data_IF_116533586083
#
_entry.id   IF_116533586083
#
_cell.length_a   1.000
_cell.length_b   1.000
_cell.length_c   1.000
_cell.angle_alpha   90.00
_cell.angle_beta   90.00
_cell.angle_gamma   90.00
#
_symmetry.space_group_name_H-M   'P 1'
#
loop_
_entity.id
_entity.type
_entity.pdbx_description
1 polymer ?
#
# COMPACT_ATOMS: atom_id res chain seq x y z
N UNK A 1 -48.73 22.33 -55.97
CA UNK A 1 -47.15 22.34 -55.46
C UNK A 1 -47.75 22.79 -54.48
N UNK A 2 -48.22 24.07 -53.67
CA UNK A 2 -48.48 24.15 -52.63
C UNK A 2 -48.77 23.24 -51.39
N UNK A 3 -49.73 22.73 -51.55
CA UNK A 3 -50.66 21.53 -50.42
C UNK A 3 -49.57 20.64 -50.64
N UNK A 4 -48.37 20.28 -50.99
CA UNK A 4 -47.55 19.08 -50.56
C UNK A 4 -46.42 19.86 -49.79
N UNK A 5 -46.18 20.90 -50.21
CA UNK A 5 -44.93 21.99 -49.36
C UNK A 5 -45.60 22.36 -47.82
N UNK A 6 -46.65 22.57 -47.68
CA UNK A 6 -47.11 22.72 -46.42
C UNK A 6 -47.46 21.23 -45.24
N UNK A 7 -47.94 20.24 -46.21
CA UNK A 7 -47.74 18.88 -45.04
C UNK A 7 -46.32 18.81 -45.33
N UNK A 8 -45.34 18.60 -45.96
CA UNK A 8 -43.58 18.70 -45.51
C UNK A 8 -43.31 19.30 -44.24
N UNK A 9 -43.83 20.87 -44.49
CA UNK A 9 -43.75 21.64 -43.00
C UNK A 9 -44.26 21.60 -41.82
N UNK A 10 -45.54 21.15 -41.88
CA UNK A 10 -46.07 20.37 -40.84
C UNK A 10 -45.10 18.96 -40.39
N UNK A 11 -44.85 17.96 -40.75
CA UNK A 11 -44.35 16.84 -40.17
C UNK A 11 -42.81 17.58 -39.53
N UNK A 12 -42.13 18.46 -40.81
CA UNK A 12 -40.86 18.92 -40.26
C UNK A 12 -40.90 19.64 -38.96
N UNK A 13 -41.71 19.85 -38.22
CA UNK A 13 -42.47 21.23 -37.64
C UNK A 13 -42.68 20.08 -36.26
N UNK A 14 -43.65 19.32 -36.31
CA UNK A 14 -43.65 18.11 -35.05
C UNK A 14 -42.59 17.27 -34.82
N UNK A 15 -41.77 16.79 -35.73
CA UNK A 15 -40.64 16.09 -35.69
C UNK A 15 -39.56 16.96 -35.05
N UNK A 16 -39.26 18.10 -35.07
CA UNK A 16 -38.49 19.21 -34.66
C UNK A 16 -38.81 19.66 -32.83
N UNK A 17 -40.06 19.68 -32.86
CA UNK A 17 -40.80 19.54 -31.48
C UNK A 17 -40.21 18.08 -30.49
N UNK A 18 -40.78 16.99 -31.30
CA UNK A 18 -40.26 15.46 -30.92
C UNK A 18 -38.78 15.43 -30.49
N UNK A 19 -37.95 15.96 -31.13
CA UNK A 19 -36.60 15.92 -31.19
C UNK A 19 -36.16 17.08 -29.96
N UNK A 20 -36.57 17.83 -30.09
CA UNK A 20 -36.31 18.68 -28.77
C UNK A 20 -36.86 18.73 -27.29
N UNK A 21 -38.30 17.52 -27.58
CA UNK A 21 -38.64 17.43 -25.91
C UNK A 21 -37.72 15.96 -26.03
N UNK A 22 -37.04 15.08 -26.88
CA UNK A 22 -36.19 13.92 -26.27
C UNK A 22 -34.27 14.55 -26.22
N UNK A 23 -34.55 15.24 -26.57
CA UNK A 23 -33.27 16.42 -26.08
C UNK A 23 -33.20 16.55 -24.49
N UNK A 24 -34.65 16.96 -24.24
CA UNK A 24 -34.65 17.74 -22.72
C UNK A 24 -34.43 16.74 -21.98
N UNK A 25 -35.08 15.45 -22.34
CA UNK A 25 -35.62 14.71 -21.84
C UNK A 25 -33.64 13.83 -21.20
N UNK A 26 -32.81 13.51 -22.25
CA UNK A 26 -31.64 13.49 -22.61
C UNK A 26 -30.54 14.20 -21.14
N UNK A 27 -30.77 15.87 -21.35
CA UNK A 27 -30.33 16.48 -20.86
C UNK A 27 -31.05 16.53 -19.48
N UNK A 28 -32.07 16.52 -18.99
CA UNK A 28 -32.63 15.50 -17.69
C UNK A 28 -32.03 14.58 -17.22
N UNK A 29 -31.92 13.76 -17.64
CA UNK A 29 -31.69 12.14 -16.83
C UNK A 29 -29.72 12.54 -17.39
N UNK A 30 -29.29 13.34 -17.66
CA UNK A 30 -27.63 13.79 -17.68
C UNK A 30 -27.37 14.35 -16.63
N UNK A 31 -28.08 15.27 -15.80
CA UNK A 31 -28.12 16.06 -14.88
C UNK A 31 -28.01 14.85 -13.45
N UNK A 32 -29.23 14.20 -13.95
CA UNK A 32 -30.05 12.97 -12.57
C UNK A 32 -28.60 12.18 -12.69
N UNK A 33 -27.89 11.71 -13.59
CA UNK A 33 -27.01 11.21 -13.55
C UNK A 33 -25.19 11.85 -13.15
N UNK A 34 -25.46 13.19 -13.32
CA UNK A 34 -24.23 14.06 -12.42
C UNK A 34 -24.61 14.25 -11.33
N UNK A 35 -25.78 14.06 -10.92
CA UNK A 35 -26.59 14.50 -9.60
C UNK A 35 -26.39 13.24 -8.50
N UNK A 36 -26.98 11.91 -9.14
CA UNK A 36 -26.52 10.96 -8.43
C UNK A 36 -25.58 11.09 -7.42
N UNK A 37 -25.28 10.71 -6.28
CA UNK A 37 -23.99 10.48 -6.06
C UNK A 37 -23.33 9.30 -6.63
N UNK A 38 -22.14 10.14 -7.78
CA UNK A 38 -20.83 9.43 -8.00
C UNK A 38 -20.82 7.52 -7.28
N UNK A 39 -21.29 6.67 -7.39
CA UNK A 39 -21.35 5.69 -7.02
C UNK A 39 -20.82 5.71 -6.09
N UNK A 40 -20.75 5.93 -4.38
CA UNK A 40 -20.25 5.50 -3.43
C UNK A 40 -20.04 3.99 -3.58
N UNK A 41 -19.79 3.27 -4.35
CA UNK A 41 -19.29 1.73 -4.24
C UNK A 41 -18.66 1.55 -2.84
N UNK A 42 -19.77 0.83 -2.24
CA UNK A 42 -18.71 1.18 -0.83
C UNK A 42 -18.29 -0.03 -1.53
N UNK A 43 -16.85 0.16 -1.32
CA UNK A 43 -15.61 -0.72 -1.28
C UNK A 43 -15.76 -1.01 0.51
N UNK A 44 -16.07 -2.29 0.63
CA UNK A 44 -15.50 -2.81 1.45
C UNK A 44 -13.98 -2.48 1.85
N UNK A 45 -13.64 -1.48 2.68
CA UNK A 45 -12.10 -1.11 2.66
C UNK A 45 -12.00 -3.11 3.40
N UNK A 46 -10.64 -3.45 2.97
CA UNK A 46 -10.48 -4.69 3.46
C UNK A 46 -10.66 -4.87 5.26
N UNK A 47 -11.65 -5.47 5.41
CA UNK A 47 -11.96 -5.56 6.94
C UNK A 47 -10.76 -6.61 7.42
N UNK A 48 -9.75 -5.75 7.68
CA UNK A 48 -8.57 -6.20 8.31
C UNK A 48 -9.27 -6.20 9.76
N UNK A 49 -9.01 -7.82 10.27
CA UNK A 49 -10.04 -8.10 12.25
C UNK A 49 -9.23 -6.99 12.97
N UNK A 50 -9.46 -5.65 13.47
CA UNK A 50 -8.37 -4.97 14.46
C UNK A 50 -9.40 -5.40 15.66
N UNK A 51 -8.84 -6.11 16.48
CA UNK A 51 -9.32 -6.00 17.98
C UNK A 51 -8.87 -5.20 18.66
N UNK A 52 -10.02 -4.19 18.55
CA UNK A 52 -9.81 -3.09 19.37
C UNK A 52 -9.91 -3.34 21.21
N UNK A 53 -9.04 -2.89 21.55
CA UNK A 53 -8.60 -3.26 23.30
C UNK A 53 -8.11 -2.21 23.73
N UNK A 54 -8.91 -0.82 23.34
CA UNK A 54 -8.56 0.75 24.32
C UNK A 54 -9.48 1.67 24.25
N UNK A 55 -9.53 2.60 25.07
CA UNK A 55 -10.80 3.46 25.26
C UNK A 55 -9.99 4.33 24.42
N UNK A 56 -11.09 5.00 23.59
CA UNK A 56 -10.66 6.22 22.42
C UNK A 56 -10.63 7.92 23.72
N UNK A 57 -9.06 8.19 23.07
CA UNK A 57 -9.14 9.99 23.36
C UNK A 57 -8.95 10.26 22.01
N UNK A 58 -9.58 11.83 21.62
CA UNK A 58 -9.68 12.25 20.50
C UNK A 58 -8.55 12.18 19.05
N UNK A 59 -8.84 12.00 18.00
CA UNK A 59 -8.56 11.86 16.70
C UNK A 59 -6.98 11.98 16.26
N UNK A 60 -6.35 11.22 16.46
CA UNK A 60 -4.78 11.47 15.75
C UNK A 60 -5.43 11.13 14.06
N UNK A 61 -4.81 11.86 13.50
CA UNK A 61 -4.96 11.99 11.88
C UNK A 61 -4.25 10.52 11.42
N UNK A 62 -5.04 9.58 10.47
CA UNK A 62 -4.65 8.30 10.26
C UNK A 62 -3.68 8.47 8.99
N UNK A 63 -2.73 8.12 9.04
CA UNK A 63 -1.68 8.03 7.45
C UNK A 63 -2.62 6.97 6.85
N UNK A 64 -2.92 7.86 5.71
CA UNK A 64 -3.83 7.64 4.30
C UNK A 64 -3.08 7.37 3.26
N UNK A 65 -2.40 6.38 3.65
CA UNK A 65 -1.38 5.27 2.58
C UNK A 65 -0.19 4.19 3.54
N UNK A 66 -1.10 2.87 3.79
CA UNK A 66 -0.39 1.85 4.44
C UNK A 66 0.55 1.59 2.94
N UNK A 67 1.64 1.78 2.66
CA UNK A 67 2.40 0.90 1.98
C UNK A 67 2.65 0.17 2.79
N UNK A 68 2.29 -1.17 2.33
CA UNK A 68 2.28 -2.36 2.78
C UNK A 68 3.66 -3.00 2.74
N UNK A 69 4.84 -3.46 3.34
CA UNK A 69 5.97 -4.41 3.17
C UNK A 69 6.76 -3.07 2.82
N UNK A 70 6.67 -1.75 3.21
CA UNK A 70 7.80 -1.07 3.43
C UNK A 70 8.64 -1.59 3.90
N UNK A 71 10.35 -1.61 2.49
CA UNK A 71 11.53 -2.34 3.65
C UNK A 71 12.86 -1.26 2.95
N UNK A 72 12.99 -0.53 3.48
CA UNK A 72 14.29 0.54 3.35
C UNK A 72 15.52 -0.07 3.33
N UNK A 73 16.60 -0.49 2.75
CA UNK A 73 17.50 -0.88 2.18
C UNK A 73 18.75 0.20 2.83
N UNK A 74 19.51 0.79 3.74
CA UNK A 74 20.41 1.29 4.28
C UNK A 74 21.68 0.64 4.02
N UNK A 75 22.47 0.84 3.22
CA UNK A 75 24.05 0.31 2.99
C UNK A 75 25.18 1.49 4.28
N UNK A 76 25.18 0.32 5.49
CA UNK A 76 26.35 0.67 6.55
C UNK A 76 27.89 0.98 5.77
N UNK A 77 28.47 2.14 6.00
CA UNK A 77 29.74 2.25 5.61
C UNK A 77 30.84 1.44 6.73
N UNK A 78 32.07 0.32 6.22
CA UNK A 78 32.78 0.00 7.25
C UNK A 78 33.35 0.66 8.41
N UNK A 79 33.48 0.45 9.52
CA UNK A 79 34.09 1.13 10.26
C UNK A 79 32.80 2.22 11.04
N UNK A 80 31.90 1.89 10.86
CA UNK A 80 30.60 2.69 11.30
C UNK A 80 29.50 1.76 12.51
N UNK A 81 29.08 2.16 13.04
CA UNK A 81 27.51 1.60 13.99
C UNK A 81 26.40 1.74 14.04
N UNK A 82 25.44 1.22 13.87
CA UNK A 82 23.71 1.71 14.21
C UNK A 82 23.45 1.08 15.33
N UNK A 83 23.08 2.55 15.87
CA UNK A 83 22.52 2.12 17.34
C UNK A 83 20.74 2.94 17.58
N UNK A 84 20.16 1.82 17.95
CA UNK A 84 18.62 1.87 17.94
C UNK A 84 18.28 2.13 19.74
N UNK A 85 17.73 3.30 19.55
CA UNK A 85 17.07 3.49 21.68
C UNK A 85 15.37 3.07 21.47
N UNK A 86 15.11 2.98 22.71
CA UNK A 86 13.95 2.49 23.10
C UNK A 86 13.21 3.32 23.32
N UNK A 87 13.95 4.98 23.49
CA UNK A 87 13.04 6.34 23.91
C UNK A 87 13.55 6.99 22.64
N UNK A 88 12.84 7.74 21.67
CA UNK A 88 13.63 9.04 21.03
C UNK A 88 13.80 10.13 21.29
N UNK A 89 13.74 10.62 22.61
CA UNK A 89 14.48 11.32 23.14
C UNK A 89 15.91 11.49 23.42
N UNK A 90 16.10 9.82 23.74
CA UNK A 90 17.64 9.86 24.04
C UNK A 90 18.51 9.91 22.91
N UNK A 91 18.07 9.59 21.46
CA UNK A 91 18.62 9.39 20.19
C UNK A 91 18.87 11.28 19.84
N UNK A 92 18.06 12.31 20.41
CA UNK A 92 17.95 13.57 20.07
C UNK A 92 19.43 14.24 21.07
N UNK A 93 19.58 13.32 22.09
CA UNK A 93 20.43 14.26 23.18
C UNK A 93 21.92 13.98 22.45
N UNK A 94 21.71 12.77 22.24
CA UNK A 94 23.08 11.67 21.83
C UNK A 94 23.19 12.84 20.35
N UNK A 95 22.56 12.69 19.66
CA UNK A 95 23.12 14.05 18.20
C UNK A 95 23.25 15.40 19.07
N UNK A 96 23.10 16.12 20.29
CA UNK A 96 23.41 17.36 20.70
C UNK A 96 25.22 17.34 20.72
N UNK A 97 25.55 16.25 20.83
CA UNK A 97 26.98 15.80 21.03
C UNK A 97 27.60 15.08 19.98
N UNK A 98 28.28 15.66 18.51
CA UNK A 98 28.43 15.01 17.50
C UNK A 98 29.65 14.27 17.23
N UNK A 99 30.68 14.26 18.47
CA UNK A 99 31.57 13.43 18.77
C UNK A 99 31.97 13.18 20.10
N UNK A 100 32.00 11.99 20.26
CA UNK A 100 31.76 10.67 21.75
C UNK A 100 33.55 10.84 21.82
N UNK A 101 33.69 10.93 23.06
CA UNK A 101 35.22 10.31 23.30
C UNK A 101 34.79 9.21 24.50
N UNK A 102 35.36 7.92 23.66
CA UNK A 102 34.58 6.15 24.52
C UNK A 102 36.40 6.13 25.54
N UNK A 103 36.26 5.79 26.88
CA UNK A 103 37.26 5.70 27.48
C UNK A 103 37.39 4.09 27.75
N UNK A 104 37.92 4.29 27.33
CA UNK A 104 38.67 2.53 27.55
C UNK A 104 40.11 1.91 28.75
N UNK A 105 39.88 0.97 28.97
CA UNK A 105 40.93 0.88 30.14
C UNK A 105 42.48 1.54 29.43
N UNK A 106 43.14 1.37 28.39
CA UNK A 106 44.45 1.59 28.33
C UNK A 106 44.33 2.63 27.31
N UNK A 107 43.17 3.11 26.72
CA UNK A 107 43.07 4.03 25.49
C UNK A 107 41.73 4.72 25.09
N UNK A 108 41.68 5.81 24.65
CA UNK A 108 40.44 5.82 23.88
C UNK A 108 40.48 6.16 22.41
N UNK A 109 38.93 6.39 21.97
CA UNK A 109 38.28 6.03 20.75
C UNK A 109 37.46 7.75 20.48
N UNK A 110 37.78 8.11 19.42
CA UNK A 110 36.65 9.35 18.76
C UNK A 110 36.00 8.73 17.72
N UNK A 111 34.54 8.79 18.04
CA UNK A 111 33.56 8.51 16.94
C UNK A 111 32.97 9.47 17.29
N UNK A 112 32.38 9.72 15.69
CA UNK A 112 31.18 10.70 15.71
C UNK A 112 30.12 10.12 15.14
N UNK A 113 28.94 11.00 15.61
CA UNK A 113 27.24 10.69 15.90
C UNK A 113 27.03 11.48 14.60
N UNK A 114 25.60 11.18 14.02
CA UNK A 114 24.98 11.68 12.96
C UNK A 114 24.06 11.02 12.92
N UNK A 115 22.85 12.19 12.17
CA UNK A 115 21.37 11.10 12.34
C UNK A 115 21.49 10.23 11.41
N UNK A 116 20.34 9.63 11.55
CA UNK A 116 20.50 8.57 10.33
C UNK A 116 19.13 9.19 9.57
N UNK A 117 19.47 9.16 8.27
CA UNK A 117 18.66 9.77 7.13
C UNK A 117 18.45 8.65 6.28
N UNK A 118 16.79 8.62 5.85
CA UNK A 118 16.15 7.41 5.22
C UNK A 118 15.83 8.45 3.98
N UNK A 119 15.69 7.79 2.64
CA UNK A 119 14.63 7.98 1.58
C UNK A 119 13.40 7.28 1.92
N UNK A 120 13.12 8.40 2.65
CA UNK A 120 10.73 8.08 2.49
C UNK A 120 9.95 8.64 1.53
N UNK A 121 9.09 7.53 0.97
CA UNK A 121 8.28 8.48 0.58
C UNK A 121 7.34 9.12 1.24
N UNK A 122 7.33 10.36 0.75
CA UNK A 122 6.07 11.59 1.46
C UNK A 122 4.95 11.27 0.94
N UNK A 123 5.26 11.45 -0.37
CA UNK A 123 3.70 11.77 -0.60
C UNK A 123 3.45 10.51 -1.51
N UNK A 124 2.16 9.99 -2.37
CA UNK A 124 2.00 9.59 -3.46
C UNK A 124 0.56 9.92 -3.77
N UNK A 125 0.48 10.32 -5.19
CA UNK A 125 -0.84 10.75 -5.83
C UNK A 125 -0.94 9.10 -6.83
N UNK A 126 -2.48 8.59 -6.24
CA UNK A 126 -2.78 7.77 -7.12
C UNK A 126 -3.81 7.70 -8.06
N UNK A 127 -3.76 7.93 -8.95
CA UNK A 127 -5.27 7.55 -10.12
C UNK A 127 -5.77 6.71 -9.93
N UNK A 128 -7.59 6.75 -9.53
CA UNK A 128 -8.03 4.91 -9.53
C UNK A 128 -9.09 5.67 -10.75
N UNK A 129 -8.92 4.58 -11.69
CA UNK A 129 -10.04 4.38 -13.02
C UNK A 129 -10.51 3.16 -12.94
N UNK A 130 -11.98 2.51 -12.96
CA UNK A 130 -12.58 1.47 -13.42
C UNK A 130 -12.21 0.59 -14.73
N UNK A 131 -12.23 -0.38 -14.25
CA UNK A 131 -11.67 -1.44 -15.15
C UNK A 131 -12.74 -1.95 -15.93
N UNK A 132 -13.96 -1.97 -17.02
CA UNK A 132 -14.85 -2.40 -17.18
C UNK A 132 -14.82 -3.63 -17.90
N UNK A 133 -13.34 -4.48 -17.83
CA UNK A 133 -13.00 -5.61 -18.41
C UNK A 133 -12.49 -6.41 -17.65
N UNK A 134 -12.71 -6.01 -15.90
CA UNK A 134 -11.91 -6.53 -15.04
C UNK A 134 -12.80 -6.64 -13.77
N UNK A 135 -12.79 -7.74 -12.97
CA UNK A 135 -13.52 -8.16 -11.90
C UNK A 135 -12.29 -8.85 -10.40
N UNK A 136 -12.78 -8.33 -9.47
CA UNK A 136 -12.12 -8.71 -8.25
C UNK A 136 -13.23 -9.41 -7.53
N UNK A 137 -12.79 -11.04 -7.51
CA UNK A 137 -13.37 -11.83 -6.99
C UNK A 137 -12.75 -11.80 -5.18
N UNK A 138 -13.28 -12.40 -3.97
CA UNK A 138 -13.25 -12.49 -2.87
C UNK A 138 -13.89 -13.11 -1.97
N UNK A 139 -13.27 -13.42 -0.89
CA UNK A 139 -14.40 -14.36 -0.06
C UNK A 139 -13.55 -15.97 0.06
N UNK A 140 -12.48 -16.14 -0.31
CA UNK A 140 -11.78 -16.77 0.06
C UNK A 140 -11.58 -17.72 1.44
N UNK A 141 -11.46 -18.86 1.62
CA UNK A 141 -11.16 -19.30 3.11
C UNK A 141 -9.96 -19.63 3.65
N UNK A 142 -9.29 -19.07 4.75
CA UNK A 142 -8.30 -19.39 4.76
C UNK A 142 -7.31 -20.85 4.88
N UNK A 143 -8.50 -21.86 5.13
CA UNK A 143 -8.26 -23.35 4.89
C UNK A 143 -8.05 -23.79 3.75
N UNK A 144 -8.52 -23.40 2.78
CA UNK A 144 -8.49 -23.22 1.38
C UNK A 144 -6.96 -24.01 1.17
N UNK A 145 -7.39 -25.74 0.52
CA UNK A 145 -6.23 -25.97 0.37
C UNK A 145 -5.82 -26.29 -1.37
N UNK A 146 -5.58 -25.58 -1.31
CA UNK A 146 -5.54 -25.40 -2.80
C UNK A 146 -4.08 -24.52 -3.59
N UNK A 147 -3.46 -24.43 -3.98
CA UNK A 147 -2.61 -24.09 -4.64
C UNK A 147 -2.99 -22.90 -5.69
N UNK A 148 -1.85 -21.66 -5.84
CA UNK A 148 -2.34 -20.25 -6.26
C UNK A 148 -2.75 -21.17 -7.80
N UNK A 149 -2.49 -22.12 -8.50
CA UNK A 149 -2.37 -21.96 -9.93
C UNK A 149 -3.40 -23.03 -10.21
N UNK A 150 -3.90 -23.39 -9.03
CA UNK A 150 -5.09 -24.93 -8.95
C UNK A 150 -6.62 -23.48 -8.81
N UNK A 151 -6.09 -22.92 -7.88
CA UNK A 151 -6.95 -21.70 -7.50
C UNK A 151 -7.65 -21.01 -8.90
N UNK A 152 -6.87 -20.09 -9.15
CA UNK A 152 -6.73 -19.27 -10.78
C UNK A 152 -7.38 -20.13 -11.67
N UNK A 153 -6.87 -21.98 -12.25
CA UNK A 153 -7.86 -22.30 -13.07
C UNK A 153 -9.12 -23.02 -12.73
N UNK A 154 -9.33 -23.27 -11.25
CA UNK A 154 -10.92 -23.51 -11.38
C UNK A 154 -11.42 -22.35 -11.32
N UNK A 155 -11.20 -21.14 -11.08
CA UNK A 155 -11.70 -19.57 -10.77
C UNK A 155 -11.81 -19.36 -12.49
N UNK A 156 -11.45 -19.99 -13.50
CA UNK A 156 -11.04 -19.26 -14.49
C UNK A 156 -12.43 -20.71 -15.70
N UNK A 157 -12.17 -21.71 -15.19
CA UNK A 157 -12.91 -22.61 -15.36
C UNK A 157 -14.61 -22.44 -15.16
N UNK A 158 -14.67 -21.82 -14.11
CA UNK A 158 -16.04 -21.28 -13.51
C UNK A 158 -16.60 -20.09 -14.25
N UNK A 159 -15.66 -19.02 -14.07
CA UNK A 159 -16.17 -17.65 -14.55
C UNK A 159 -15.54 -17.89 -16.29
N UNK A 160 -15.23 -18.80 -17.10
CA UNK A 160 -15.21 -18.80 -18.48
C UNK A 160 -16.60 -19.55 -19.19
N UNK A 161 -17.47 -19.83 -17.94
CA UNK A 161 -18.87 -20.78 -18.69
C UNK A 161 -20.19 -19.97 -18.46
N UNK A 162 -20.47 -19.69 -19.80
CA UNK A 162 -21.65 -18.86 -20.27
C UNK A 162 -22.98 -18.82 -19.21
N UNK A 163 -23.35 -20.28 -18.74
CA UNK A 163 -24.17 -20.72 -17.69
C UNK A 163 -23.96 -20.04 -16.51
N UNK A 164 -22.76 -19.56 -16.28
CA UNK A 164 -22.74 -18.80 -14.99
C UNK A 164 -22.99 -17.28 -15.25
N UNK A 165 -22.93 -16.80 -16.60
CA UNK A 165 -23.14 -15.43 -16.64
C UNK A 165 -22.17 -14.77 -17.05
N UNK A 166 -20.77 -15.77 -17.24
CA UNK A 166 -19.37 -16.05 -17.61
C UNK A 166 -19.14 -15.60 -18.71
N UNK A 167 -17.49 -15.97 -19.11
CA UNK A 167 -17.38 -15.96 -20.48
C UNK A 167 -15.60 -16.07 -20.80
N UNK A 168 -14.96 -15.47 -21.86
CA UNK A 168 -13.65 -15.73 -21.81
C UNK A 168 -12.83 -15.23 -21.43
N UNK A 169 -11.96 -15.51 -20.61
CA UNK A 169 -11.08 -15.14 -19.76
C UNK A 169 -9.81 -14.81 -20.08
N UNK A 170 -9.65 -13.61 -20.26
CA UNK A 170 -7.95 -13.42 -20.84
C UNK A 170 -7.25 -13.02 -19.84
N UNK A 171 -7.24 -13.22 -18.50
CA UNK A 171 -6.02 -12.63 -17.73
C UNK A 171 -6.30 -12.53 -16.39
N UNK A 172 -5.47 -13.30 -15.46
CA UNK A 172 -6.17 -14.05 -14.26
C UNK A 172 -4.60 -13.65 -13.33
N UNK A 173 -5.20 -12.69 -12.03
CA UNK A 173 -3.96 -12.57 -11.08
C UNK A 173 -4.39 -12.82 -9.62
N UNK A 174 -3.22 -13.19 -8.99
CA UNK A 174 -3.67 -13.69 -7.62
C UNK A 174 -3.23 -12.27 -6.57
N UNK A 175 -3.79 -11.84 -5.86
CA UNK A 175 -3.42 -10.47 -5.11
C UNK A 175 -4.03 -11.18 -3.48
N UNK A 176 -3.04 -10.41 -2.32
CA UNK A 176 -3.43 -10.54 -0.89
C UNK A 176 -4.68 -11.08 -0.76
N UNK A 177 -4.92 -12.28 -0.70
CA UNK A 177 -6.21 -12.54 -0.24
C UNK A 177 -7.26 -12.62 -1.63
N UNK A 178 -7.61 -12.36 -2.46
CA UNK A 178 -8.27 -11.65 -3.43
C UNK A 178 -7.81 -12.25 -4.92
N UNK A 179 -8.79 -12.14 -5.90
CA UNK A 179 -8.36 -12.96 -7.22
C UNK A 179 -8.89 -11.52 -8.20
N UNK A 180 -8.08 -10.93 -8.82
CA UNK A 180 -8.40 -10.50 -10.34
C UNK A 180 -8.85 -11.65 -11.66
N UNK A 181 -10.06 -11.35 -12.32
CA UNK A 181 -10.26 -12.07 -13.26
C UNK A 181 -10.74 -10.65 -14.56
N UNK A 182 -9.72 -10.46 -15.48
CA UNK A 182 -10.04 -10.42 -17.33
C UNK A 182 -10.76 -10.95 -18.52
N UNK A 183 -11.51 -10.63 -18.53
CA UNK A 183 -12.33 -10.90 -19.52
C UNK A 183 -12.30 -9.96 -20.89
N UNK A 184 -12.31 -10.62 -22.23
CA UNK A 184 -12.46 -9.97 -23.71
C UNK A 184 -13.63 -9.17 -23.64
N UNK A 185 -14.89 -9.39 -23.00
CA UNK A 185 -16.17 -8.90 -23.13
C UNK A 185 -16.24 -7.60 -22.00
N UNK A 186 -16.49 -6.17 -21.62
CA UNK A 186 -16.98 -5.75 -20.45
C UNK A 186 -18.40 -5.88 -20.22
N UNK A 187 -19.42 -6.19 -21.25
CA UNK A 187 -20.58 -7.08 -20.29
C UNK A 187 -20.99 -7.97 -19.68
N UNK A 188 -19.47 -9.28 -19.89
CA UNK A 188 -19.30 -10.10 -18.65
C UNK A 188 -19.14 -9.86 -17.54
N UNK A 189 -17.78 -9.00 -17.34
CA UNK A 189 -17.59 -8.34 -16.05
C UNK A 189 -18.93 -7.32 -15.83
N UNK A 190 -19.32 -6.36 -16.33
CA UNK A 190 -20.44 -5.81 -15.59
C UNK A 190 -21.68 -6.84 -14.67
N UNK A 191 -22.04 -7.62 -15.95
CA UNK A 191 -22.89 -8.74 -15.67
C UNK A 191 -22.53 -9.66 -14.60
N UNK A 192 -21.57 -10.14 -14.28
CA UNK A 192 -20.74 -10.88 -12.89
C UNK A 192 -20.97 -9.85 -11.78
N UNK A 193 -20.39 -8.63 -11.62
CA UNK A 193 -20.33 -7.62 -10.70
C UNK A 193 -22.21 -7.37 -10.22
N UNK A 194 -23.17 -7.32 -11.13
CA UNK A 194 -24.49 -7.41 -11.05
C UNK A 194 -25.06 -8.07 -10.23
N UNK A 195 -24.42 -10.02 -10.59
CA UNK A 195 -25.01 -11.02 -9.54
C UNK A 195 -24.30 -11.05 -8.41
N UNK A 196 -23.04 -10.77 -8.25
CA UNK A 196 -22.25 -10.24 -6.65
C UNK A 196 -21.91 -10.85 -5.98
N UNK A 197 -22.92 -12.17 -6.41
CA UNK A 197 -22.33 -13.52 -5.26
C UNK A 197 -22.44 -14.76 -5.85
N UNK A 198 -21.21 -15.48 -5.84
CA UNK A 198 -21.32 -17.10 -6.50
C UNK A 198 -21.20 -18.07 -5.80
N UNK A 199 -21.50 -19.23 -5.52
CA UNK A 199 -20.89 -20.40 -5.50
C UNK A 199 -20.28 -20.96 -6.09
N UNK A 200 -19.00 -21.46 -5.93
CA UNK A 200 -18.32 -22.04 -6.43
C UNK A 200 -17.23 -23.14 -6.08
N UNK A 201 -17.58 -24.03 -6.70
CA UNK A 201 -16.76 -25.52 -6.20
C UNK A 201 -15.33 -25.61 -6.39
N UNK A 202 -14.96 -24.81 -5.18
CA UNK A 202 -12.98 -25.48 -4.97
C UNK A 202 -12.96 -26.17 -3.95
N UNK A 203 -12.24 -27.21 -5.14
CA UNK A 203 -11.60 -28.78 -4.17
C UNK A 203 -12.65 -29.45 -3.39
N UNK A 204 -13.63 -29.98 -2.86
CA UNK A 204 -14.64 -31.03 -2.12
C UNK A 204 -15.61 -29.35 -1.33
N UNK A 205 -15.28 -28.55 -1.55
CA UNK A 205 -16.15 -27.76 -1.09
C UNK A 205 -17.11 -26.51 -1.92
N UNK A 206 -18.39 -26.39 -1.86
CA UNK A 206 -19.04 -25.04 -2.42
C UNK A 206 -18.65 -24.07 -1.69
N UNK A 207 -17.81 -22.82 -2.41
CA UNK A 207 -17.72 -22.01 -1.34
C UNK A 207 -18.35 -20.78 -2.00
N UNK A 208 -19.29 -19.73 -1.28
CA UNK A 208 -19.57 -18.16 -1.69
C UNK A 208 -18.72 -17.57 -1.73
N UNK A 209 -18.05 -16.71 -2.59
CA UNK A 209 -17.44 -15.70 -3.52
C UNK A 209 -18.15 -14.30 -3.83
N UNK A 210 -17.82 -13.69 -3.37
CA UNK A 210 -18.27 -12.25 -3.95
C UNK A 210 -17.44 -11.45 -4.82
N UNK A 211 -17.94 -10.84 -6.06
CA UNK A 211 -17.55 -10.24 -6.75
C UNK A 211 -17.85 -8.65 -7.00
N UNK A 212 -16.27 -7.97 -7.10
CA UNK A 212 -16.95 -6.67 -7.45
C UNK A 212 -16.01 -6.00 -8.67
N UNK A 213 -16.36 -5.01 -8.96
CA UNK A 213 -15.83 -4.07 -9.93
C UNK A 213 -14.80 -3.82 -9.64
N UNK A 214 -14.13 -4.03 -10.69
CA UNK A 214 -12.26 -4.41 -10.52
C UNK A 214 -11.87 -2.13 -10.93
N UNK A 215 -11.10 -1.55 -9.60
CA UNK A 215 -10.51 -0.44 -9.88
C UNK A 215 -8.75 -0.34 -10.02
N UNK A 216 -8.66 -0.02 -11.02
CA UNK A 216 -6.98 0.36 -10.99
C UNK A 216 -6.37 1.26 -10.13
N UNK A 217 -5.55 0.64 -9.51
CA UNK A 217 -4.98 2.67 -9.21
C UNK A 217 -3.67 2.83 -9.21
N UNK A 218 -3.28 3.59 -10.24
CA UNK A 218 -1.87 4.00 -11.20
C UNK A 218 -1.10 4.90 -10.47
N UNK A 219 -0.05 4.57 -10.24
CA UNK A 219 0.37 5.82 -9.16
C UNK A 219 1.03 6.73 -10.39
N UNK A 220 0.56 8.10 -9.76
CA UNK A 220 0.53 9.07 -10.95
C UNK A 220 2.20 9.77 -10.34
N UNK A 221 2.36 10.18 -9.05
CA UNK A 221 3.56 11.03 -8.42
C UNK A 221 3.82 10.17 -7.00
N UNK A 222 4.89 9.57 -7.27
CA UNK A 222 5.41 9.44 -5.70
C UNK A 222 7.06 10.64 -5.06
N UNK A 223 6.76 11.35 -3.98
CA UNK A 223 7.87 11.89 -4.03
C UNK A 223 8.67 11.36 -2.90
N UNK A 224 10.08 11.51 -3.12
CA UNK A 224 11.18 11.05 -1.84
C UNK A 224 11.35 12.12 -1.19
N UNK A 225 11.66 12.20 -0.16
CA UNK A 225 12.57 12.98 0.60
C UNK A 225 13.34 11.81 1.67
N UNK A 226 14.68 12.74 2.24
CA UNK A 226 15.35 12.32 3.10
C UNK A 226 14.46 12.79 4.66
N UNK A 227 14.49 11.53 5.56
CA UNK A 227 13.89 12.26 6.64
C UNK A 227 14.80 11.06 8.06
N UNK A 228 14.85 11.84 8.79
CA UNK A 228 15.72 11.62 10.18
C UNK A 228 14.98 10.59 10.93
N UNK A 229 15.39 9.29 10.86
CA UNK A 229 15.09 8.32 11.95
C UNK A 229 14.86 8.73 13.21
N UNK A 230 14.14 8.59 14.28
CA UNK A 230 13.53 9.46 15.45
C UNK A 230 14.36 8.91 16.42
N UNK A 231 14.44 7.69 16.28
CA UNK A 231 15.33 6.40 17.61
C UNK A 231 16.28 5.97 17.57
N UNK A 232 17.20 6.70 16.15
CA UNK A 232 18.78 6.03 15.16
C UNK A 232 20.01 7.11 14.87
N UNK A 233 20.48 6.36 15.62
CA UNK A 233 21.94 7.31 15.17
C UNK A 233 22.68 6.04 14.63
N UNK A 234 23.62 6.74 13.80
CA UNK A 234 24.71 6.33 13.12
C UNK A 234 26.15 7.00 13.39
N UNK A 235 27.02 5.99 14.41
CA UNK A 235 28.06 6.13 14.29
C UNK A 235 29.17 5.95 13.48
N UNK A 236 30.20 6.44 13.59
CA UNK A 236 31.15 6.45 12.38
C UNK A 236 32.62 6.98 12.89
N UNK A 237 33.79 6.31 11.90
CA UNK A 237 34.24 6.51 12.19
C UNK A 237 35.14 5.74 13.28
N UNK A 238 34.66 4.61 13.60
CA UNK A 238 35.24 3.69 14.23
C UNK A 238 36.07 2.68 14.29
N UNK A 239 37.28 2.92 14.54
CA UNK A 239 38.88 2.67 14.19
C UNK A 239 38.81 0.70 13.99
N UNK A 240 39.93 0.13 13.98
CA UNK A 240 39.94 -1.39 13.54
C UNK A 240 40.82 -1.87 15.22
N UNK A 241 40.85 -1.52 15.94
CA UNK A 241 41.07 -1.38 17.31
C UNK A 241 40.85 -2.79 18.30
N UNK A 242 39.97 -2.71 18.56
CA UNK A 242 39.38 -4.25 18.90
C UNK A 242 38.31 -5.00 17.88
N UNK A 243 38.15 -6.29 18.67
CA UNK A 243 37.44 -7.19 17.80
C UNK A 243 35.91 -6.86 17.90
N UNK A 244 34.83 -7.31 16.85
CA UNK A 244 33.82 -7.14 16.97
C UNK A 244 32.62 -7.08 18.13
N UNK A 245 32.91 -8.29 18.57
CA UNK A 245 31.73 -8.38 20.36
C UNK A 245 32.72 -7.21 21.18
N UNK A 246 34.16 -7.23 21.31
CA UNK A 246 34.87 -5.91 22.58
C UNK A 246 33.83 -4.63 21.92
N UNK A 247 34.30 -4.43 20.89
CA UNK A 247 33.82 -3.16 19.89
C UNK A 247 32.11 -3.11 20.50
N UNK A 248 31.46 -4.26 20.32
CA UNK A 248 29.65 -4.11 20.51
C UNK A 248 29.56 -3.88 21.80
N UNK A 249 30.49 -4.47 22.70
CA UNK A 249 29.85 -4.13 24.31
C UNK A 249 30.37 -2.81 24.73
N UNK A 250 31.71 -2.22 24.49
CA UNK A 250 31.93 -0.78 24.63
C UNK A 250 30.92 -0.03 24.45
N UNK A 251 30.51 0.07 23.15
CA UNK A 251 29.62 1.56 22.35
C UNK A 251 28.35 1.27 23.20
N UNK A 252 27.92 -0.35 23.42
CA UNK A 252 26.59 -0.55 23.66
C UNK A 252 27.04 -0.08 25.66
N UNK A 253 27.77 0.16 26.17
CA UNK A 253 28.19 0.74 27.44
C UNK A 253 28.38 1.92 27.69
N UNK A 254 28.44 2.47 26.12
CA UNK A 254 28.91 4.41 26.13
C UNK A 254 27.47 5.01 26.14
N UNK A 255 27.08 3.91 25.29
CA UNK A 255 25.44 4.77 24.78
C UNK A 255 24.00 4.16 26.10
N UNK A 256 24.78 4.05 26.34
CA UNK A 256 23.61 3.42 27.65
C UNK A 256 23.68 4.64 28.93
N UNK A 257 24.82 4.44 28.94
CA UNK A 257 25.22 5.70 30.16
C UNK A 257 24.61 7.53 30.26
N UNK A 258 23.56 7.57 30.70
CA UNK A 258 23.21 8.53 31.05
C UNK A 258 24.07 10.38 31.35
N UNK A 259 25.16 10.27 31.76
CA UNK A 259 26.44 10.95 31.76
C UNK A 259 26.48 11.35 30.63
N UNK A 260 26.41 10.75 29.51
CA UNK A 260 27.01 10.71 27.83
C UNK A 260 25.66 11.90 26.96
N UNK A 261 24.07 11.22 28.03
CA UNK A 261 23.01 11.81 27.12
C UNK A 261 22.79 10.51 26.38
N UNK A 262 23.04 9.00 26.84
CA UNK A 262 22.84 7.70 26.16
C UNK A 262 21.34 7.59 27.46
N UNK A 263 21.29 5.99 27.28
CA UNK A 263 19.86 5.75 27.72
C UNK A 263 19.58 4.19 26.93
N UNK A 264 18.24 3.36 27.16
CA UNK A 264 18.00 1.99 26.82
C UNK A 264 18.29 2.02 25.65
N UNK A 265 19.24 1.12 25.06
CA UNK A 265 19.42 0.52 23.72
C UNK A 265 18.80 -0.30 23.11
N UNK A 266 18.03 -0.42 21.88
CA UNK A 266 17.05 -1.76 21.82
C UNK A 266 17.99 -2.28 20.95
N UNK A 267 18.84 -1.79 20.37
CA UNK A 267 19.91 -2.52 19.40
C UNK A 267 20.96 -2.05 18.86
N UNK A 268 21.83 -2.93 18.60
CA UNK A 268 23.25 -1.72 18.04
C UNK A 268 23.48 -3.30 16.82
N UNK A 269 23.96 -2.15 16.18
CA UNK A 269 24.89 -3.59 15.13
C UNK A 269 26.14 -2.57 14.34
N UNK A 270 27.04 -3.43 14.94
CA UNK A 270 28.78 -2.82 14.35
C UNK A 270 28.71 -3.34 13.06
N UNK A 271 29.45 -2.63 12.15
CA UNK A 271 30.36 -3.21 10.73
C UNK A 271 31.48 -2.58 10.84
N UNK A 272 32.69 -3.66 11.13
CA UNK A 272 34.24 -3.17 11.17
C UNK A 272 34.72 -2.56 9.87
N UNK A 273 35.71 -1.86 9.87
CA UNK A 273 36.06 -1.40 8.80
C UNK A 273 36.91 -2.12 7.84
N UNK A 274 36.72 -1.98 6.32
CA UNK A 274 37.12 -2.63 5.11
C UNK A 274 35.98 -3.90 4.98
N UNK A 275 34.80 -4.00 5.92
CA UNK A 275 33.01 -5.04 5.60
C UNK A 275 32.07 -3.93 5.25
N UNK A 276 31.22 -4.10 4.58
CA UNK A 276 30.29 -3.52 4.19
C UNK A 276 29.00 -4.16 5.13
N UNK A 277 28.10 -3.02 5.72
CA UNK A 277 26.62 -3.47 6.09
C UNK A 277 25.25 -3.29 5.53
N UNK A 278 24.21 -4.17 5.73
CA UNK A 278 23.16 -3.56 5.17
C UNK A 278 22.36 -3.36 6.85
N UNK A 279 21.54 -2.72 6.39
CA UNK A 279 20.36 -2.05 7.45
C UNK A 279 18.95 -2.13 6.82
N UNK A 280 18.31 -3.07 7.31
CA UNK A 280 16.46 -3.31 6.82
C UNK A 280 15.87 -2.33 7.95
N UNK A 281 15.36 -1.36 7.39
CA UNK A 281 14.42 -0.69 8.32
C UNK A 281 12.87 -1.19 7.56
N UNK A 282 11.97 -1.18 8.38
CA UNK A 282 10.42 -1.88 7.98
C UNK A 282 9.18 -0.76 8.63
N UNK A 283 8.21 -0.85 8.20
CA UNK A 283 7.09 -0.26 8.76
C UNK A 283 6.81 -0.21 10.41
N UNK A 284 7.05 -0.78 10.73
CA UNK A 284 7.24 -0.45 12.37
C UNK A 284 8.83 -0.11 13.16
N UNK A 285 9.84 -0.02 12.11
CA UNK A 285 11.07 0.44 12.59
C UNK A 285 11.42 2.04 12.03
N UNK A 286 10.59 2.68 11.58
CA UNK A 286 10.68 3.96 10.51
C UNK A 286 9.73 5.01 11.68
#
# INVERSE_FOLDING_TARGET
MSVTINTTLCTLQEEQVRLKMRLQELQQLKRELRNSPKDKIPFPVPEFPLVFRGHTKQGRPVPKSLVSNLRICCPLPGGSALVIFDDPKVADQVLQQKEHKIDMEECWLRVQVQPLELPMVTTIQVSSQRNDQRVLVSGFPAELRLSEEELLDKLEIFFGKARNGGGDVETRELLQGSVVLGFAKEEVAQNLCRIGQFRVPLGRQEVPLRVFPYVSGEIQKAEIRSQTVLRSVLVLNIPDVLDGPEMHDILEIHFQKPTRGGGEVEALAVVPPGKQGLAVFTSESV
#
